data_IF_907020419326
#
_entry.id   IF_907020419326
#
_cell.length_a   1.000
_cell.length_b   1.000
_cell.length_c   1.000
_cell.angle_alpha   90.00
_cell.angle_beta   90.00
_cell.angle_gamma   90.00
#
_symmetry.space_group_name_H-M   'P 1'
#
loop_
_entity.id
_entity.type
_entity.pdbx_description
1 polymer ?
#
# COMPACT_ATOMS: atom_id res chain seq x y z
N UNK A 1 -10.74 -25.29 -24.44
CA UNK A 1 -10.69 -23.76 -23.20
C UNK A 1 -11.97 -23.63 -23.09
N UNK A 2 -12.25 -22.96 -22.00
CA UNK A 2 -13.22 -22.66 -21.47
C UNK A 2 -13.25 -21.50 -20.98
N UNK A 3 -14.30 -19.91 -21.69
CA UNK A 3 -13.85 -18.57 -21.48
C UNK A 3 -15.12 -18.92 -20.63
N UNK A 4 -14.87 -17.29 -19.17
CA UNK A 4 -15.50 -17.33 -18.20
C UNK A 4 -15.63 -16.10 -17.92
N UNK A 5 -16.38 -15.19 -17.93
CA UNK A 5 -17.04 -13.62 -18.18
C UNK A 5 -17.31 -13.61 -16.30
N UNK A 6 -16.64 -12.39 -15.62
CA UNK A 6 -16.87 -12.64 -14.44
C UNK A 6 -16.66 -10.70 -14.38
N UNK A 7 -17.74 -10.72 -13.45
CA UNK A 7 -18.29 -8.97 -13.23
C UNK A 7 -17.19 -8.60 -12.48
N UNK A 8 -16.45 -7.53 -11.93
CA UNK A 8 -16.06 -7.22 -10.39
C UNK A 8 -16.83 -6.40 -9.77
N UNK A 9 -16.85 -6.23 -8.77
CA UNK A 9 -17.89 -5.64 -7.51
C UNK A 9 -17.72 -4.22 -7.76
N UNK A 10 -18.78 -3.71 -7.20
CA UNK A 10 -18.96 -2.23 -7.37
C UNK A 10 -18.34 -1.47 -6.09
N UNK A 11 -17.25 -1.13 -5.87
CA UNK A 11 -16.44 -0.17 -5.09
C UNK A 11 -15.01 -0.77 -4.60
N UNK A 12 -14.92 -2.17 -5.12
CA UNK A 12 -13.33 -3.19 -5.19
C UNK A 12 -13.22 -3.18 -5.93
N UNK A 13 -12.07 -3.70 -6.72
CA UNK A 13 -11.85 -4.31 -8.22
C UNK A 13 -11.47 -6.08 -7.81
N UNK A 14 -12.52 -6.56 -7.34
CA UNK A 14 -12.08 -8.03 -6.57
C UNK A 14 -13.20 -8.88 -7.45
N UNK A 15 -13.26 -10.20 -7.87
CA UNK A 15 -14.28 -10.79 -8.63
C UNK A 15 -14.89 -11.30 -7.07
N UNK A 16 -16.08 -11.20 -7.93
CA UNK A 16 -17.02 -11.64 -6.82
C UNK A 16 -17.33 -12.75 -5.99
N UNK A 17 -17.61 -13.58 -4.83
CA UNK A 17 -17.64 -14.19 -4.22
C UNK A 17 -16.55 -15.53 -4.31
N UNK A 18 -17.00 -16.43 -3.65
CA UNK A 18 -16.03 -17.52 -3.38
C UNK A 18 -15.54 -18.01 -4.88
N UNK A 19 -16.72 -18.53 -6.28
CA UNK A 19 -16.99 -19.11 -6.97
C UNK A 19 -15.53 -18.23 -7.94
N UNK A 20 -15.71 -16.55 -7.91
CA UNK A 20 -14.99 -15.93 -8.34
C UNK A 20 -13.29 -15.70 -8.05
N UNK A 21 -13.33 -16.17 -7.00
CA UNK A 21 -11.63 -16.14 -6.31
C UNK A 21 -11.18 -17.94 -6.99
N UNK A 22 -12.00 -18.94 -6.72
CA UNK A 22 -11.49 -20.14 -7.15
C UNK A 22 -11.54 -20.12 -8.45
N UNK A 23 -12.11 -19.64 -9.37
CA UNK A 23 -12.37 -19.74 -10.67
C UNK A 23 -10.68 -18.50 -11.57
N UNK A 24 -10.66 -17.70 -10.63
CA UNK A 24 -9.39 -16.71 -10.99
C UNK A 24 -7.97 -17.52 -10.63
N UNK A 25 -7.86 -18.12 -9.66
CA UNK A 25 -7.09 -18.98 -8.88
C UNK A 25 -6.61 -20.77 -9.42
N UNK A 26 -7.86 -20.79 -10.32
CA UNK A 26 -7.44 -21.91 -11.10
C UNK A 26 -7.26 -21.87 -13.15
N UNK A 27 -7.38 -20.01 -13.33
CA UNK A 27 -7.45 -20.33 -14.88
C UNK A 27 -6.47 -20.12 -14.99
N UNK A 28 -6.28 -20.85 -16.43
CA UNK A 28 -4.80 -20.43 -16.73
C UNK A 28 -4.19 -18.86 -17.36
N UNK A 29 -5.28 -18.26 -18.04
CA UNK A 29 -4.89 -17.19 -18.01
C UNK A 29 -6.33 -16.19 -17.44
N UNK A 30 -6.14 -14.97 -16.43
CA UNK A 30 -6.93 -13.77 -16.39
C UNK A 30 -6.85 -12.40 -16.92
N UNK A 31 -7.65 -12.11 -18.16
CA UNK A 31 -7.58 -10.75 -18.54
C UNK A 31 -8.48 -9.77 -17.77
N UNK A 32 -8.42 -8.30 -17.38
CA UNK A 32 -9.20 -7.32 -17.17
C UNK A 32 -9.38 -6.49 -18.07
N UNK A 33 -10.45 -6.24 -18.73
CA UNK A 33 -10.93 -5.50 -19.27
C UNK A 33 -11.42 -3.67 -18.73
N UNK A 34 -10.72 -2.71 -18.70
CA UNK A 34 -11.06 -1.66 -18.07
C UNK A 34 -11.37 -0.47 -19.40
N UNK A 35 -12.46 0.66 -19.32
CA UNK A 35 -12.37 1.73 -19.88
C UNK A 35 -11.32 1.92 -19.96
N UNK A 36 -11.08 3.28 -20.80
CA UNK A 36 -9.80 4.17 -21.26
C UNK A 36 -10.29 5.18 -20.11
N UNK A 37 -9.33 6.06 -19.28
CA UNK A 37 -10.18 7.02 -18.78
C UNK A 37 -9.59 8.35 -19.80
N UNK A 38 -9.06 8.31 -20.51
CA UNK A 38 -9.14 9.51 -21.78
C UNK A 38 -10.38 8.89 -22.64
N UNK A 39 -10.45 7.72 -23.09
CA UNK A 39 -11.53 7.70 -24.01
C UNK A 39 -12.79 6.45 -23.56
N UNK A 40 -13.43 7.15 -22.96
CA UNK A 40 -14.48 5.70 -22.76
C UNK A 40 -14.87 4.66 -23.66
N UNK A 41 -14.97 5.28 -25.01
CA UNK A 41 -15.15 4.46 -26.41
C UNK A 41 -14.26 3.63 -26.44
N UNK A 42 -13.19 3.59 -25.76
CA UNK A 42 -12.17 2.56 -25.42
C UNK A 42 -11.96 1.67 -24.60
N UNK A 43 -11.59 0.26 -24.51
CA UNK A 43 -11.23 -0.26 -23.60
C UNK A 43 -10.10 -0.98 -24.04
N UNK A 44 -9.51 -1.30 -22.64
CA UNK A 44 -8.00 -1.68 -22.53
C UNK A 44 -8.36 -2.97 -22.26
N UNK A 45 -7.51 -4.01 -22.47
CA UNK A 45 -7.21 -5.21 -22.60
C UNK A 45 -5.64 -5.61 -22.12
N UNK A 46 -5.54 -5.79 -20.47
CA UNK A 46 -4.77 -6.20 -19.46
C UNK A 46 -4.47 -7.53 -18.89
N UNK A 47 -3.28 -8.28 -19.09
CA UNK A 47 -3.11 -9.56 -18.18
C UNK A 47 -2.93 -9.16 -16.33
N UNK A 48 -4.07 -9.85 -15.58
CA UNK A 48 -3.84 -10.10 -14.62
C UNK A 48 -2.99 -11.21 -14.31
N UNK A 49 -3.21 -12.53 -14.85
CA UNK A 49 -2.50 -13.06 -14.60
C UNK A 49 -2.75 -14.37 -15.62
N UNK A 50 -1.20 -14.93 -16.20
CA UNK A 50 -0.81 -15.69 -17.32
C UNK A 50 0.41 -16.35 -16.94
N UNK A 51 0.26 -17.92 -16.85
CA UNK A 51 0.98 -19.23 -16.53
C UNK A 51 1.62 -19.41 -17.81
N UNK A 52 1.40 -18.95 -18.62
CA UNK A 52 2.49 -19.55 -19.99
C UNK A 52 3.07 -18.47 -20.63
N UNK A 53 2.78 -18.07 -21.78
CA UNK A 53 2.78 -17.00 -22.53
C UNK A 53 2.07 -15.83 -22.61
N UNK A 54 3.14 -14.63 -21.93
CA UNK A 54 2.69 -13.35 -21.59
C UNK A 54 2.59 -12.68 -22.78
N UNK A 55 1.76 -11.67 -22.86
CA UNK A 55 1.14 -10.61 -24.38
C UNK A 55 1.78 -9.09 -23.68
N UNK A 56 1.24 -8.29 -24.63
CA UNK A 56 1.49 -7.01 -24.66
C UNK A 56 0.14 -6.35 -24.68
N UNK A 57 -0.20 -5.65 -23.83
CA UNK A 57 -1.37 -5.29 -23.52
C UNK A 57 -2.19 -4.47 -25.14
N UNK A 58 -3.37 -4.29 -25.14
CA UNK A 58 -3.97 -4.34 -26.26
C UNK A 58 -5.22 -3.31 -25.90
N UNK A 59 -5.79 -2.47 -26.62
CA UNK A 59 -7.19 -1.57 -27.24
C UNK A 59 -7.67 -2.14 -27.60
N UNK A 60 -9.33 -2.01 -28.12
CA UNK A 60 -10.31 -2.19 -28.76
C UNK A 60 -11.28 -1.17 -28.49
N UNK A 61 -11.93 -0.77 -29.47
CA UNK A 61 -12.86 -0.31 -29.65
C UNK A 61 -14.29 -1.22 -30.36
N UNK A 62 -15.77 -0.59 -30.29
CA UNK A 62 -16.80 -1.26 -30.90
C UNK A 62 -16.96 -0.41 -32.17
N UNK A 63 -17.34 -1.14 -33.07
CA UNK A 63 -17.67 -0.17 -34.38
C UNK A 63 -19.05 -0.46 -34.62
N UNK A 64 -19.16 0.39 -35.44
CA UNK A 64 -20.94 0.45 -35.89
C UNK A 64 -21.53 -0.63 -35.85
N UNK A 65 -21.12 -1.91 -36.89
CA UNK A 65 -21.99 -2.92 -36.26
C UNK A 65 -21.93 -3.73 -35.16
N UNK A 66 -21.40 -3.57 -34.02
CA UNK A 66 -21.69 -3.88 -32.87
C UNK A 66 -20.13 -5.06 -32.44
N UNK A 67 -18.89 -4.49 -33.16
CA UNK A 67 -17.79 -6.03 -33.61
C UNK A 67 -16.94 -5.16 -32.84
N UNK A 68 -15.84 -5.79 -31.95
CA UNK A 68 -14.67 -5.21 -31.45
C UNK A 68 -13.68 -5.02 -32.38
N UNK A 69 -12.89 -4.27 -32.43
CA UNK A 69 -11.83 -3.67 -33.49
C UNK A 69 -10.64 -3.16 -32.81
N UNK A 70 -9.35 -3.94 -32.82
CA UNK A 70 -8.14 -3.28 -32.51
C UNK A 70 -8.21 -1.45 -32.28
N UNK A 71 -7.85 -1.07 -31.52
CA UNK A 71 -7.17 0.35 -31.29
C UNK A 71 -5.85 0.68 -31.50
N UNK A 72 -5.60 0.92 -32.54
CA UNK A 72 -4.15 0.94 -33.05
C UNK A 72 -3.15 2.31 -32.59
N UNK A 73 -4.05 2.98 -33.10
CA UNK A 73 -3.85 4.69 -32.38
C UNK A 73 -4.00 5.08 -30.81
N UNK A 74 -4.43 3.60 -29.83
CA UNK A 74 -3.99 4.08 -28.48
C UNK A 74 -2.78 3.70 -28.03
N UNK A 75 -2.44 4.86 -27.21
CA UNK A 75 -0.95 4.59 -26.30
C UNK A 75 -2.10 4.55 -25.21
N UNK A 76 -1.15 2.86 -24.48
CA UNK A 76 -1.21 2.79 -23.33
C UNK A 76 -0.68 4.01 -22.48
N UNK A 77 -1.05 4.96 -22.10
CA UNK A 77 -0.47 5.33 -20.35
C UNK A 77 0.67 5.16 -20.06
N UNK A 78 1.88 5.38 -19.33
CA UNK A 78 2.74 4.66 -18.43
C UNK A 78 1.65 4.31 -17.47
N UNK A 79 2.10 2.39 -17.30
CA UNK A 79 1.11 1.92 -16.46
C UNK A 79 1.49 2.75 -14.93
N UNK A 80 0.61 3.39 -13.92
CA UNK A 80 0.51 3.51 -12.78
C UNK A 80 1.73 2.25 -12.43
N UNK A 81 2.78 3.48 -12.26
CA UNK A 81 4.06 2.46 -11.84
C UNK A 81 3.25 2.06 -10.40
N UNK A 82 3.58 1.01 -9.90
CA UNK A 82 2.99 0.18 -8.33
C UNK A 82 4.05 1.26 -7.52
N UNK A 83 2.86 2.20 -6.97
CA UNK A 83 3.94 3.63 -6.31
C UNK A 83 5.06 2.44 -5.35
N UNK A 84 6.11 2.89 -5.64
CA UNK A 84 7.07 1.65 -4.93
C UNK A 84 6.39 2.54 -3.23
N UNK A 85 6.91 1.22 -2.46
CA UNK A 85 6.04 1.42 -0.92
C UNK A 85 7.11 1.65 -0.57
N UNK A 86 7.86 3.05 -0.67
CA UNK A 86 8.85 3.58 0.02
C UNK A 86 8.93 2.59 1.11
N UNK A 87 10.24 2.17 1.56
CA UNK A 87 10.67 1.34 2.53
C UNK A 87 10.63 2.00 4.33
N UNK A 88 10.45 1.84 5.24
CA UNK A 88 10.41 2.49 6.32
C UNK A 88 11.91 2.98 6.24
N UNK A 89 12.85 2.38 5.81
CA UNK A 89 14.25 2.55 6.25
C UNK A 89 14.53 3.32 4.56
N UNK A 90 13.76 3.93 3.69
CA UNK A 90 14.33 4.93 2.81
C UNK A 90 13.65 6.46 3.39
N UNK A 91 12.25 6.18 4.75
CA UNK A 91 12.30 7.99 4.88
C UNK A 91 13.23 8.02 5.98
N UNK A 92 13.79 9.48 5.07
CA UNK A 92 14.36 10.41 5.74
C UNK A 92 14.88 10.44 7.53
N UNK A 93 15.71 11.00 8.16
CA UNK A 93 15.51 11.25 9.41
C UNK A 93 14.41 12.46 9.91
N UNK A 94 14.61 13.22 9.19
CA UNK A 94 13.72 14.32 9.73
C UNK A 94 11.99 14.17 9.10
N UNK A 95 11.64 13.35 8.38
CA UNK A 95 10.35 12.36 8.45
C UNK A 95 10.36 11.54 9.70
N UNK A 96 11.35 11.03 9.71
CA UNK A 96 11.16 10.06 11.20
C UNK A 96 10.92 10.59 12.34
N UNK A 97 11.66 12.11 12.71
CA UNK A 97 11.68 13.30 13.68
C UNK A 97 10.21 14.04 13.65
N UNK A 98 9.69 14.48 12.43
CA UNK A 98 8.39 14.89 12.79
C UNK A 98 7.21 14.06 12.97
N UNK A 99 7.27 12.18 12.42
CA UNK A 99 6.09 11.58 13.15
C UNK A 99 6.48 11.47 14.42
N UNK A 100 7.93 11.12 15.15
CA UNK A 100 7.90 11.27 16.31
C UNK A 100 7.62 12.17 17.40
N UNK A 101 8.19 13.30 16.97
CA UNK A 101 7.51 14.63 17.40
C UNK A 101 5.30 14.98 18.09
N UNK A 102 5.16 14.08 16.63
CA UNK A 102 3.43 13.85 16.62
C UNK A 102 3.49 12.97 17.30
N UNK A 103 4.15 11.81 17.74
CA UNK A 103 3.15 10.62 18.34
C UNK A 103 4.18 10.84 19.74
N UNK A 104 4.99 11.40 20.13
CA UNK A 104 4.85 11.63 21.25
C UNK A 104 5.00 13.15 22.39
N UNK A 105 4.75 13.87 21.60
CA UNK A 105 4.21 15.29 22.08
C UNK A 105 5.28 15.43 22.99
N UNK A 106 5.04 16.03 24.47
CA UNK A 106 5.95 16.21 25.45
C UNK A 106 6.16 15.36 26.17
N UNK A 107 5.52 14.21 26.23
CA UNK A 107 5.69 13.27 27.39
C UNK A 107 5.90 11.51 26.90
N UNK A 108 6.34 10.99 27.65
CA UNK A 108 6.99 9.61 27.26
C UNK A 108 5.36 8.65 27.18
N UNK A 109 5.65 7.52 26.67
CA UNK A 109 4.42 6.74 26.04
C UNK A 109 5.01 5.32 26.66
N UNK A 110 3.57 4.88 27.65
CA UNK A 110 4.14 3.99 28.39
C UNK A 110 3.56 2.56 27.83
N UNK A 111 3.95 1.81 27.24
CA UNK A 111 3.52 0.99 26.79
C UNK A 111 4.07 0.24 25.46
N UNK A 112 4.02 -0.98 25.01
CA UNK A 112 4.30 -1.13 23.76
C UNK A 112 3.39 -1.21 23.11
N UNK A 113 1.95 -1.36 23.07
CA UNK A 113 1.15 -1.28 21.98
C UNK A 113 0.08 0.49 22.25
N UNK A 114 0.79 1.18 22.80
CA UNK A 114 -0.04 2.26 23.12
C UNK A 114 1.26 3.17 21.97
N UNK A 115 2.70 2.58 22.55
CA UNK A 115 3.34 3.28 21.21
C UNK A 115 3.40 2.70 20.19
N UNK A 116 3.01 1.80 19.73
CA UNK A 116 2.85 1.47 18.12
C UNK A 116 1.42 1.82 17.55
N UNK A 117 0.73 2.21 18.59
CA UNK A 117 -1.02 2.59 17.74
C UNK A 117 -0.38 3.91 17.69
N UNK A 118 0.28 5.01 18.61
CA UNK A 118 0.59 6.11 18.33
C UNK A 118 1.54 6.55 17.23
N UNK A 119 2.12 5.63 16.98
CA UNK A 119 3.47 5.61 15.57
C UNK A 119 2.52 5.14 14.53
N UNK A 120 1.61 4.30 14.47
CA UNK A 120 0.60 3.96 13.33
C UNK A 120 -0.26 5.34 12.83
N UNK A 121 -1.04 6.20 13.99
CA UNK A 121 -1.49 7.35 13.62
C UNK A 121 -0.52 8.18 12.82
N UNK A 122 1.25 8.79 13.62
CA UNK A 122 1.66 9.91 13.34
C UNK A 122 2.15 9.62 12.25
N UNK A 123 2.74 8.06 12.09
CA UNK A 123 3.39 8.13 10.38
C UNK A 123 2.21 8.07 9.64
N UNK A 124 0.92 7.77 9.45
CA UNK A 124 -0.04 7.94 8.55
C UNK A 124 -0.27 9.41 8.17
N UNK A 125 0.12 10.71 8.97
CA UNK A 125 -0.38 11.74 8.89
C UNK A 125 0.84 12.31 7.47
N UNK A 126 2.38 11.61 7.86
CA UNK A 126 3.06 12.07 7.07
C UNK A 126 3.14 11.33 5.70
N UNK A 127 1.81 10.57 5.80
CA UNK A 127 1.63 9.64 4.54
C UNK A 127 2.43 8.13 4.16
N UNK A 128 2.64 7.98 5.63
CA UNK A 128 3.25 6.37 5.87
C UNK A 128 2.57 5.79 6.38
N UNK A 129 1.09 5.19 5.38
CA UNK A 129 0.30 4.28 6.18
C UNK A 129 0.55 2.92 5.91
N UNK A 130 0.54 2.42 6.83
CA UNK A 130 1.61 1.02 7.15
C UNK A 130 0.49 -0.28 7.81
N UNK A 131 0.51 -1.32 7.55
CA UNK A 131 0.12 -2.85 8.34
C UNK A 131 0.75 -2.49 9.73
N UNK A 132 0.04 -3.09 10.96
CA UNK A 132 0.91 -3.27 12.25
C UNK A 132 2.09 -4.53 12.04
N UNK A 133 2.32 -5.13 11.31
CA UNK A 133 3.28 -6.21 11.17
C UNK A 133 4.76 -4.96 10.61
N UNK A 134 4.52 -4.31 9.60
CA UNK A 134 5.55 -3.52 9.55
C UNK A 134 5.79 -2.27 10.19
N UNK A 135 4.88 -1.70 11.37
CA UNK A 135 5.07 -0.87 11.93
C UNK A 135 5.46 -1.08 13.56
N UNK A 136 6.09 -2.45 13.64
CA UNK A 136 6.42 -3.27 14.22
C UNK A 136 8.17 -3.24 14.32
N UNK A 137 8.28 -3.56 12.74
CA UNK A 137 9.74 -3.54 12.34
C UNK A 137 10.25 -2.43 12.44
N UNK A 138 9.14 -0.90 12.28
CA UNK A 138 9.66 0.07 12.06
C UNK A 138 10.03 0.26 13.47
N UNK A 139 9.53 0.56 14.39
CA UNK A 139 9.61 0.78 15.83
C UNK A 139 11.20 -0.19 16.25
N UNK A 140 11.46 -1.02 16.24
CA UNK A 140 12.30 -1.67 16.11
C UNK A 140 13.81 -1.12 15.70
N UNK A 141 13.55 -0.80 14.18
CA UNK A 141 14.97 -0.15 13.59
C UNK A 141 14.77 1.65 14.59
N UNK A 142 14.19 1.87 14.72
CA UNK A 142 14.01 3.44 15.61
C UNK A 142 14.71 3.43 16.97
N UNK A 143 14.74 2.29 17.66
CA UNK A 143 14.84 1.76 19.07
C UNK A 143 16.68 1.12 18.69
N UNK A 144 17.30 0.04 17.57
CA UNK A 144 17.86 -0.63 17.51
C UNK A 144 18.92 0.15 16.30
N UNK A 145 18.52 0.69 15.26
CA UNK A 145 19.23 1.58 14.38
C UNK A 145 19.32 2.90 14.48
N UNK A 146 18.34 3.80 14.43
CA UNK A 146 18.37 4.84 14.29
C UNK A 146 18.65 5.61 15.49
N UNK A 147 18.22 4.63 17.09
CA UNK A 147 18.23 5.15 18.16
C UNK A 147 17.57 6.80 18.93
N UNK A 148 16.65 6.80 17.98
CA UNK A 148 15.67 8.45 18.26
C UNK A 148 14.88 7.79 19.33
N UNK A 149 14.12 6.70 19.76
CA UNK A 149 13.33 6.05 21.12
C UNK A 149 14.30 5.37 21.49
N UNK A 150 14.79 6.08 22.90
CA UNK A 150 14.95 5.12 24.02
C UNK A 150 14.12 4.19 25.32
N UNK A 151 14.03 3.18 25.28
CA UNK A 151 13.22 1.93 26.54
C UNK A 151 14.04 2.48 27.14
N UNK A 152 13.04 2.66 28.40
CA UNK A 152 13.41 1.99 29.61
C UNK A 152 12.49 1.59 30.41
N UNK A 153 12.32 -0.06 30.95
CA UNK A 153 11.07 -0.31 31.20
C UNK A 153 10.57 -0.37 30.54
N UNK A 154 9.17 0.47 30.94
CA UNK A 154 7.84 -0.03 30.42
C UNK A 154 7.51 1.32 29.62
N UNK A 155 8.49 2.50 29.94
CA UNK A 155 8.59 3.39 29.08
C UNK A 155 9.20 3.95 28.40
N UNK A 156 8.81 4.90 26.73
CA UNK A 156 9.30 5.01 25.68
C UNK A 156 9.53 6.74 25.88
N UNK A 157 10.90 7.05 25.39
CA UNK A 157 11.12 8.44 25.11
C UNK A 157 12.31 9.03 24.00
N UNK A 158 11.26 10.10 23.62
CA UNK A 158 12.04 10.68 22.48
C UNK A 158 12.20 11.96 22.60
N UNK A 159 13.60 12.05 22.27
CA UNK A 159 14.36 13.83 22.68
C UNK A 159 13.58 14.36 23.92
N UNK A 160 14.20 13.59 25.05
CA UNK A 160 14.54 13.50 26.18
C UNK A 160 16.00 13.48 26.73
N UNK A 161 16.68 14.72 27.34
CA UNK A 161 17.83 14.38 27.67
C UNK A 161 17.87 13.29 28.79
N UNK A 162 19.00 12.60 29.57
CA UNK A 162 18.60 11.31 29.94
C UNK A 162 18.29 12.15 31.75
N UNK A 163 18.34 13.38 32.09
CA UNK A 163 17.85 14.53 32.99
C UNK A 163 16.63 14.09 33.17
N UNK A 164 15.82 15.07 31.87
CA UNK A 164 14.22 15.06 31.69
C UNK A 164 13.80 13.76 32.16
N UNK A 165 14.34 12.65 31.48
CA UNK A 165 13.65 11.46 31.87
C UNK A 165 13.67 10.88 33.06
N UNK A 166 14.41 11.36 34.07
CA UNK A 166 14.62 10.52 35.54
C UNK A 166 13.29 11.76 35.90
N UNK A 167 12.70 12.80 35.75
CA UNK A 167 11.54 13.28 36.32
C UNK A 167 10.37 12.58 36.52
N UNK A 168 10.14 11.44 35.70
CA UNK A 168 8.90 10.82 35.25
C UNK A 168 9.27 9.50 35.83
N UNK A 169 10.20 9.27 36.77
CA UNK A 169 10.56 7.92 37.11
C UNK A 169 9.65 7.97 38.92
N UNK A 170 9.61 9.34 39.18
CA UNK A 170 9.29 9.72 40.23
C UNK A 170 7.93 9.52 40.61
N UNK A 171 6.87 8.78 40.12
CA UNK A 171 4.99 8.02 40.69
C UNK A 171 5.30 6.58 40.97
#
# INVERSE_FOLDING_TARGET
HIHCVLHLNKGDNNVRGHIGTEMSNKAETVLVISKSNENPGISEVHALHIREKEFKPFAFTINETGLPVIAEVHSFGEPPKPKARTGFTELSIEQHREALSAAFGEKPIRGFDNLLQSLMVSYEAIGFKRGRSVMIKLMQYLIDNLKLIIKRDKLFYYDMTPTEAMLFDEE
#
